data_IF_526961024350
#
_entry.id   IF_526961024350
#
_cell.length_a   1.000
_cell.length_b   1.000
_cell.length_c   1.000
_cell.angle_alpha   90.00
_cell.angle_beta   90.00
_cell.angle_gamma   90.00
#
_symmetry.space_group_name_H-M   'P 1'
#
loop_
_entity.id
_entity.type
_entity.pdbx_description
1 polymer ?
#
# COMPACT_ATOMS: atom_id res chain seq x y z
N UNK A 1 -0.62 20.68 -2.16
CA UNK A 1 -1.67 19.92 -2.89
C UNK A 1 -1.90 18.80 -2.16
N UNK A 2 -2.88 18.19 -2.06
CA UNK A 2 -2.53 16.41 -1.65
C UNK A 2 -2.67 15.75 -2.72
N UNK A 3 -2.21 14.40 -2.37
CA UNK A 3 -1.12 13.22 -3.23
C UNK A 3 -2.32 12.30 -2.48
N UNK A 4 -2.26 11.13 -3.68
CA UNK A 4 -2.54 9.78 -3.52
C UNK A 4 -1.44 8.61 -4.27
N UNK A 5 -1.51 7.74 -3.01
CA UNK A 5 -0.49 6.75 -3.64
C UNK A 5 -1.55 5.24 -3.30
N UNK A 6 -1.48 4.43 -4.32
CA UNK A 6 -2.58 3.53 -4.68
C UNK A 6 -1.43 2.10 -5.28
N UNK A 7 -1.55 1.29 -4.50
CA UNK A 7 -1.05 -0.06 -4.38
C UNK A 7 -1.86 -1.65 -4.71
N UNK A 8 -1.39 -2.08 -5.76
CA UNK A 8 -1.81 -3.15 -6.17
C UNK A 8 -0.98 -4.44 -6.00
N UNK A 9 -1.96 -5.42 -4.84
CA UNK A 9 -0.94 -6.42 -5.14
C UNK A 9 -1.89 -8.30 -4.76
N UNK A 10 -1.05 -8.84 -4.67
CA UNK A 10 -1.67 -10.19 -4.17
C UNK A 10 -1.06 -11.18 -3.30
N UNK A 11 -2.11 -11.48 -2.19
CA UNK A 11 -0.99 -12.49 -1.19
C UNK A 11 -1.46 -13.64 -1.68
N UNK A 12 -0.33 -14.69 -1.14
CA UNK A 12 -0.39 -15.63 -1.60
C UNK A 12 -1.25 -16.61 -0.71
N UNK A 13 -2.41 -17.64 -1.29
CA UNK A 13 -3.52 -18.07 -0.30
C UNK A 13 -3.27 -18.40 1.03
N UNK A 14 -2.11 -18.83 1.32
CA UNK A 14 -1.65 -19.94 2.74
C UNK A 14 -1.70 -18.19 3.56
N UNK A 15 -1.35 -17.37 3.15
CA UNK A 15 -0.71 -16.48 4.22
C UNK A 15 -1.59 -15.26 3.95
N UNK A 16 -3.23 -15.02 3.54
CA UNK A 16 -4.27 -14.25 3.45
C UNK A 16 -4.22 -13.59 4.75
N UNK A 17 -4.62 -14.97 6.13
CA UNK A 17 -5.15 -14.65 7.22
C UNK A 17 -4.08 -13.64 7.82
N UNK A 18 -2.70 -14.11 7.63
CA UNK A 18 -1.80 -13.84 8.57
C UNK A 18 -1.30 -12.25 7.75
N UNK A 19 -1.46 -12.08 6.54
CA UNK A 19 -1.60 -10.29 6.11
C UNK A 19 -2.48 -9.53 6.58
N UNK A 20 -4.17 -10.48 6.92
CA UNK A 20 -5.13 -9.74 7.74
C UNK A 20 -4.41 -9.15 8.59
N UNK A 21 -4.05 -9.99 9.55
CA UNK A 21 -3.33 -9.88 11.10
C UNK A 21 -2.47 -8.59 11.18
N UNK A 22 -1.55 -8.85 10.06
CA UNK A 22 -0.33 -7.76 9.86
C UNK A 22 -0.68 -6.09 9.62
N UNK A 23 -2.30 -6.35 8.80
CA UNK A 23 -2.82 -4.95 8.91
C UNK A 23 -2.74 -3.90 9.71
N UNK A 24 -3.38 -5.13 11.00
CA UNK A 24 -3.73 -3.93 12.65
C UNK A 24 -2.74 -3.30 13.20
N UNK A 25 -1.42 -4.23 12.53
CA UNK A 25 0.27 -3.36 13.21
C UNK A 25 0.52 -2.32 12.23
N UNK A 26 -0.11 -2.39 11.04
CA UNK A 26 0.79 -1.08 10.00
C UNK A 26 1.12 -0.05 11.05
N UNK A 27 2.29 0.78 10.82
CA UNK A 27 2.26 2.16 11.54
C UNK A 27 1.67 3.41 10.87
N UNK A 28 1.19 4.07 11.77
CA UNK A 28 0.82 5.48 11.27
C UNK A 28 2.00 6.74 10.55
N UNK A 29 1.75 6.92 9.33
CA UNK A 29 2.71 7.58 8.52
C UNK A 29 2.05 9.03 8.90
N UNK A 30 3.94 9.53 9.47
CA UNK A 30 3.50 11.38 9.82
C UNK A 30 2.89 11.94 8.19
N UNK A 31 2.32 12.52 8.13
CA UNK A 31 1.66 13.06 6.62
C UNK A 31 0.41 12.40 6.25
N UNK A 32 0.40 11.36 6.50
CA UNK A 32 -1.28 10.30 5.99
C UNK A 32 -2.16 11.21 6.31
N UNK A 33 -3.27 11.31 5.48
CA UNK A 33 -4.20 11.59 6.16
C UNK A 33 -5.23 10.89 6.45
N UNK A 34 -5.27 9.40 5.06
CA UNK A 34 -6.08 8.94 5.45
C UNK A 34 -5.85 7.63 4.69
N UNK A 35 -5.80 6.37 4.80
CA UNK A 35 -5.63 4.88 4.40
C UNK A 35 -6.26 4.27 4.69
N UNK A 36 -6.58 3.18 3.42
CA UNK A 36 -7.85 2.30 3.34
C UNK A 36 -6.69 1.34 2.53
N UNK A 37 -6.79 0.05 3.19
CA UNK A 37 -6.88 -1.48 2.18
C UNK A 37 -7.82 -2.18 1.77
N UNK A 38 -8.75 -2.46 0.57
CA UNK A 38 -9.60 -3.18 0.13
C UNK A 38 -9.08 -4.36 -0.34
N UNK A 39 -10.31 -5.51 -0.31
CA UNK A 39 -10.06 -6.84 -0.73
C UNK A 39 -10.97 -7.07 -2.07
N UNK A 40 -10.34 -7.22 -2.68
CA UNK A 40 -11.12 -7.26 -4.69
C UNK A 40 -11.30 -8.14 -5.24
N UNK A 41 -10.72 -9.58 -4.20
CA UNK A 41 -10.75 -11.47 -4.89
C UNK A 41 -10.52 -11.53 -3.26
N UNK A 42 -9.84 -13.26 -3.68
CA UNK A 42 -9.95 -13.93 -2.66
C UNK A 42 -8.89 -13.26 -2.24
N UNK A 43 -7.58 -13.34 -2.65
CA UNK A 43 -6.08 -12.91 -2.11
C UNK A 43 -5.70 -12.12 -3.02
N UNK A 44 -6.75 -10.77 -3.69
CA UNK A 44 -6.01 -9.43 -4.04
C UNK A 44 -6.05 -8.49 -2.96
N UNK A 45 -5.65 -7.02 -3.14
CA UNK A 45 -5.98 -6.15 -2.51
C UNK A 45 -5.93 -5.25 -3.18
N UNK A 46 -5.92 -4.03 -2.93
CA UNK A 46 -5.56 -2.74 -2.85
C UNK A 46 -5.81 -2.21 -1.99
N UNK A 47 -4.21 -1.10 -1.69
CA UNK A 47 -4.30 0.09 -0.52
C UNK A 47 -3.97 1.42 -1.32
N UNK A 48 -5.12 2.17 -0.55
CA UNK A 48 -5.16 3.81 -0.69
C UNK A 48 -4.53 4.20 0.26
N UNK A 49 -3.50 5.36 -0.39
CA UNK A 49 -3.26 6.52 0.96
C UNK A 49 -3.31 8.42 0.27
N UNK A 50 -3.98 8.72 1.28
CA UNK A 50 -4.07 10.07 0.81
C UNK A 50 -2.60 10.96 2.17
N UNK A 51 -2.63 11.69 0.94
CA UNK A 51 -0.77 12.38 1.82
C UNK A 51 -1.55 14.29 1.93
N UNK A 52 -0.74 14.82 2.39
CA UNK A 52 -0.91 16.26 2.95
C UNK A 52 -0.18 16.91 1.65
N UNK A 53 0.96 16.13 1.29
CA UNK A 53 1.41 16.75 -0.45
C UNK A 53 2.59 15.35 -0.72
N UNK A 54 3.26 15.72 -2.02
CA UNK A 54 4.02 14.84 -2.71
C UNK A 54 5.38 14.77 -1.63
N UNK A 55 5.70 15.62 -1.47
CA UNK A 55 7.06 15.76 -0.07
C UNK A 55 6.93 14.89 1.19
N UNK A 56 5.88 15.10 1.34
CA UNK A 56 5.14 14.27 2.74
C UNK A 56 4.92 12.93 2.40
N UNK A 57 4.27 12.46 1.50
CA UNK A 57 4.69 10.99 0.91
C UNK A 57 6.26 10.42 0.97
N UNK A 58 7.09 11.49 -0.02
CA UNK A 58 7.89 10.91 -0.21
C UNK A 58 9.11 10.87 0.72
N UNK A 59 8.87 11.80 1.87
CA UNK A 59 9.76 11.37 3.05
C UNK A 59 9.27 10.40 3.75
N UNK A 60 8.18 9.82 3.99
CA UNK A 60 7.79 8.17 4.64
C UNK A 60 8.35 6.89 3.26
N UNK A 61 8.38 7.09 2.31
CA UNK A 61 9.27 6.04 1.79
C UNK A 61 9.83 4.96 2.28
N UNK A 62 10.58 5.37 2.47
CA UNK A 62 11.54 4.22 3.18
C UNK A 62 10.84 3.64 4.35
N UNK A 63 10.63 4.19 5.09
CA UNK A 63 9.66 3.31 6.08
C UNK A 63 8.73 2.68 5.63
N UNK A 64 7.54 3.05 4.54
CA UNK A 64 6.27 2.26 4.16
C UNK A 64 7.64 1.46 3.23
N UNK A 65 8.27 1.44 2.38
CA UNK A 65 9.41 0.27 2.47
C UNK A 65 10.08 -0.83 3.07
N UNK A 66 10.19 -0.39 4.08
CA UNK A 66 10.35 -1.16 5.53
C UNK A 66 9.39 -1.85 6.02
N UNK A 67 7.94 -1.25 5.85
CA UNK A 67 7.25 -1.99 6.19
C UNK A 67 6.51 -3.27 5.22
N UNK A 68 6.48 -2.96 4.17
CA UNK A 68 6.33 -3.58 2.93
C UNK A 68 7.40 -4.73 2.95
N UNK A 69 9.12 -4.87 3.53
CA UNK A 69 9.68 -5.53 3.69
C UNK A 69 9.47 -6.79 4.58
N UNK A 70 8.75 -6.17 5.55
CA UNK A 70 8.09 -7.32 6.89
C UNK A 70 7.27 -8.40 6.21
N UNK A 71 6.39 -8.05 4.95
CA UNK A 71 5.19 -8.72 4.78
C UNK A 71 5.73 -9.32 3.30
N UNK A 72 6.56 -9.12 2.77
CA UNK A 72 7.10 -9.38 0.93
C UNK A 72 6.70 -10.72 0.99
N UNK A 73 7.62 -11.34 1.80
CA UNK A 73 7.49 -13.34 1.44
C UNK A 73 6.00 -13.71 1.47
N UNK A 74 4.55 -12.71 1.98
CA UNK A 74 3.39 -13.41 1.79
C UNK A 74 3.21 -13.03 0.64
N UNK A 75 3.59 -12.40 -0.43
CA UNK A 75 3.13 -11.46 -1.82
C UNK A 75 3.61 -12.36 -2.98
N UNK A 76 2.33 -12.67 -3.91
CA UNK A 76 2.79 -12.93 -5.14
C UNK A 76 3.60 -12.58 -5.84
N UNK A 77 4.06 -12.59 -6.90
CA UNK A 77 4.74 -11.85 -8.05
C UNK A 77 3.78 -11.38 -9.11
N UNK A 78 3.51 -10.26 -9.04
CA UNK A 78 2.32 -10.22 -10.40
C UNK A 78 2.85 -10.13 -11.42
N UNK A 79 4.07 -9.84 -12.12
CA UNK A 79 4.51 -9.85 -13.13
C UNK A 79 6.06 -9.90 -12.85
N UNK A 80 6.72 -9.90 -13.59
CA UNK A 80 8.54 -10.19 -13.49
C UNK A 80 8.96 -8.65 -13.42
N UNK A 81 8.07 -7.84 -14.17
CA UNK A 81 8.37 -6.53 -14.36
C UNK A 81 8.27 -5.46 -13.27
N UNK A 82 6.78 -6.11 -12.84
CA UNK A 82 6.21 -5.46 -11.71
C UNK A 82 6.65 -5.84 -10.20
N UNK A 83 7.35 -7.26 -10.13
CA UNK A 83 7.53 -7.74 -8.51
C UNK A 83 6.30 -8.05 -8.16
N UNK A 84 6.28 -7.66 -6.53
CA UNK A 84 5.52 -8.47 -5.97
C UNK A 84 4.30 -7.05 -5.86
N UNK A 85 4.39 -5.55 -6.07
CA UNK A 85 3.46 -4.89 -6.09
C UNK A 85 2.93 -3.76 -7.65
N UNK A 86 2.34 -3.55 -7.53
CA UNK A 86 2.12 -2.51 -8.71
C UNK A 86 1.54 -1.32 -8.56
N UNK A 87 2.32 -0.15 -7.88
CA UNK A 87 2.34 0.63 -7.70
C UNK A 87 1.97 1.87 -8.60
N UNK A 88 0.69 2.90 -7.86
CA UNK A 88 0.62 4.01 -8.98
C UNK A 88 0.36 5.56 -8.15
N UNK A 89 0.41 6.74 -8.19
CA UNK A 89 0.46 7.89 -7.36
C UNK A 89 0.47 9.51 -8.40
N UNK A 90 0.03 10.21 -7.88
CA UNK A 90 -0.60 11.33 -8.27
C UNK A 90 -0.95 12.81 -7.33
N UNK A 91 -1.04 13.70 -7.96
CA UNK A 91 -1.53 14.73 -6.94
C UNK A 91 -3.74 14.76 -7.31
N UNK A 92 -4.31 15.30 -6.07
CA UNK A 92 -5.67 14.76 -5.77
C UNK A 92 -5.82 16.39 -6.98
N UNK A 93 -6.62 16.07 -8.08
CA UNK A 93 -6.89 17.42 -8.99
C UNK A 93 -8.80 17.51 -8.93
N UNK A 94 -9.34 16.77 -8.08
CA UNK A 94 -10.71 17.07 -7.68
C UNK A 94 -11.16 15.89 -7.00
N UNK A 95 -11.54 16.58 -5.92
CA UNK A 95 -12.14 16.20 -4.68
C UNK A 95 -13.56 16.66 -3.94
N UNK A 96 -14.64 15.48 -3.49
CA UNK A 96 -15.64 16.05 -2.82
C UNK A 96 -15.53 16.82 -1.47
#
# INVERSE_FOLDING_TARGET
MKHVNIVRFKVKLEHVNDYLEALTKQPVWKGNIEGKTIQTGENTFCAYGLWESKEAMDLEMDSMVGWLDTIRHMLDEITPQLGVTDPVSGPVIWER
#
